data_IF_713932901202
#
_entry.id   IF_713932901202
#
_cell.length_a   1.000
_cell.length_b   1.000
_cell.length_c   1.000
_cell.angle_alpha   90.00
_cell.angle_beta   90.00
_cell.angle_gamma   90.00
#
_symmetry.space_group_name_H-M   'P 1'
#
loop_
_entity.id
_entity.type
_entity.pdbx_description
1 polymer ?
#
# COMPACT_ATOMS: atom_id res chain seq x y z
N UNK A 1 -7.57 -9.38 -6.58
CA UNK A 1 -6.23 -9.87 -6.39
C UNK A 1 -6.24 -11.39 -6.06
N UNK A 2 -4.59 -11.86 -7.15
CA UNK A 2 -4.86 -13.40 -7.16
C UNK A 2 -4.31 -13.76 -6.14
N UNK A 3 -5.00 -15.54 -5.41
CA UNK A 3 -4.39 -15.67 -4.13
C UNK A 3 -2.61 -15.63 -4.19
N UNK A 4 -2.43 -15.24 -2.84
CA UNK A 4 -0.81 -15.65 -2.83
C UNK A 4 -0.71 -17.05 -2.33
N UNK A 5 0.85 -17.46 -3.11
CA UNK A 5 1.40 -18.62 -2.99
C UNK A 5 0.37 -19.95 -3.19
N UNK A 6 -0.45 -19.52 -4.49
CA UNK A 6 -1.24 -20.45 -5.32
C UNK A 6 -2.71 -20.57 -3.96
N UNK A 7 -2.72 -19.77 -3.24
CA UNK A 7 -4.07 -19.88 -2.68
C UNK A 7 -3.82 -20.19 -0.94
N UNK A 8 -2.47 -20.87 -0.87
CA UNK A 8 -1.86 -20.81 0.74
C UNK A 8 -2.14 -19.53 1.70
N UNK A 9 -1.96 -19.03 1.49
CA UNK A 9 -2.37 -17.45 1.96
C UNK A 9 -4.13 -16.88 1.87
N UNK A 10 -4.91 -17.10 2.04
CA UNK A 10 -6.08 -16.77 2.18
C UNK A 10 -6.01 -15.16 1.96
N UNK A 11 -6.68 -14.31 1.78
CA UNK A 11 -7.13 -12.52 1.88
C UNK A 11 -7.52 -12.38 3.39
N UNK A 12 -6.60 -11.15 3.35
CA UNK A 12 -6.81 -10.35 4.26
C UNK A 12 -7.39 -9.21 4.58
N UNK A 13 -7.48 -8.48 5.44
CA UNK A 13 -7.99 -7.08 5.56
C UNK A 13 -7.13 -6.28 6.07
N UNK A 14 -7.07 -4.43 6.23
CA UNK A 14 -6.21 -4.14 7.03
C UNK A 14 -7.25 -2.71 7.17
N UNK A 15 -6.51 -2.08 8.06
CA UNK A 15 -7.35 -0.89 8.72
C UNK A 15 -5.87 -0.03 8.76
N UNK A 16 -5.88 1.29 7.96
CA UNK A 16 -4.83 1.84 7.88
C UNK A 16 -5.16 3.39 7.85
N UNK A 17 -4.25 3.64 8.53
CA UNK A 17 -4.24 5.74 8.16
C UNK A 17 -2.96 5.85 7.04
N UNK A 18 -3.72 6.83 5.87
CA UNK A 18 -3.04 6.87 5.07
C UNK A 18 -2.29 8.54 4.87
N UNK A 19 -1.18 8.92 4.75
CA UNK A 19 -0.72 9.86 4.74
C UNK A 19 -0.32 10.48 3.22
N UNK A 20 -0.67 11.35 2.86
CA UNK A 20 -0.52 11.98 1.23
C UNK A 20 0.10 13.46 1.58
N UNK A 21 1.83 12.88 0.61
CA UNK A 21 2.05 14.08 0.67
C UNK A 21 2.78 14.81 -0.81
N UNK A 22 2.40 15.85 -1.09
CA UNK A 22 3.01 16.21 -2.42
C UNK A 22 3.73 17.51 -2.85
N UNK A 23 5.21 17.30 -2.79
CA UNK A 23 6.21 18.32 -2.97
C UNK A 23 6.41 18.69 -4.47
N UNK A 24 7.15 19.32 -4.97
CA UNK A 24 7.97 19.86 -6.47
C UNK A 24 8.17 18.75 -7.48
N UNK A 25 8.93 17.98 -6.59
CA UNK A 25 9.77 17.13 -6.94
C UNK A 25 9.31 15.70 -6.80
N UNK A 26 8.27 15.15 -6.01
CA UNK A 26 7.69 14.14 -5.28
C UNK A 26 6.50 14.20 -4.65
N UNK A 27 5.83 13.10 -4.78
CA UNK A 27 4.29 12.26 -4.58
C UNK A 27 5.32 11.39 -3.38
N UNK A 28 4.55 11.31 -2.06
CA UNK A 28 4.19 10.36 -1.00
C UNK A 28 3.48 10.03 -0.50
N UNK A 29 3.27 8.59 -0.48
CA UNK A 29 2.39 8.21 0.57
C UNK A 29 2.99 7.48 1.47
N UNK A 30 2.17 7.49 2.50
CA UNK A 30 2.82 6.76 4.14
C UNK A 30 1.53 5.85 4.09
N UNK A 31 1.56 4.89 4.88
CA UNK A 31 0.75 4.01 5.46
C UNK A 31 1.35 3.33 6.61
N UNK A 32 0.19 3.14 7.57
CA UNK A 32 0.70 2.43 8.94
C UNK A 32 -0.79 2.13 9.35
N UNK A 33 -0.67 0.93 9.93
CA UNK A 33 -1.96 0.25 10.61
C UNK A 33 -2.27 0.85 11.56
N UNK A 34 -4.07 1.20 11.85
CA UNK A 34 -4.53 2.15 13.28
C UNK A 34 -6.01 1.63 13.33
N UNK A 35 -5.86 1.40 14.47
CA UNK A 35 -7.11 1.10 15.40
C UNK A 35 -8.78 2.18 15.07
N UNK A 36 -9.19 1.41 14.55
CA UNK A 36 -10.57 2.14 14.62
C UNK A 36 -11.73 1.12 14.63
N UNK A 37 -11.85 1.75 16.15
CA UNK A 37 -13.14 1.43 16.53
C UNK A 37 -14.26 1.38 16.53
N UNK A 38 -14.89 1.78 15.36
CA UNK A 38 -16.19 1.80 14.58
C UNK A 38 -15.78 0.55 13.30
N UNK A 39 -14.55 0.47 13.14
CA UNK A 39 -14.29 -0.77 11.77
C UNK A 39 -13.29 -2.14 13.03
N UNK A 40 -14.38 -2.94 13.52
CA UNK A 40 -13.86 -3.64 14.06
C UNK A 40 -13.11 -5.14 13.32
N UNK A 41 -11.94 -6.08 13.99
CA UNK A 41 -11.73 -7.48 12.70
C UNK A 41 -13.16 -7.88 12.73
N UNK A 42 -13.53 -8.23 11.46
CA UNK A 42 -14.76 -9.53 11.00
C UNK A 42 -14.33 -10.74 10.82
N UNK A 43 -14.88 -11.48 11.11
CA UNK A 43 -14.53 -12.99 11.01
C UNK A 43 -14.19 -13.71 9.77
N UNK A 44 -14.65 -12.82 8.62
CA UNK A 44 -14.53 -13.46 6.85
C UNK A 44 -13.03 -13.05 6.77
N UNK A 45 -11.93 -12.20 7.07
CA UNK A 45 -10.83 -11.98 7.15
C UNK A 45 -9.91 -11.77 8.38
N UNK A 46 -8.66 -12.39 8.19
CA UNK A 46 -7.57 -11.99 9.36
C UNK A 46 -6.77 -10.70 9.07
N UNK A 47 -7.33 -9.77 10.20
CA UNK A 47 -7.27 -8.37 10.18
C UNK A 47 -4.95 -8.58 10.52
N UNK A 48 -5.06 -8.02 9.51
CA UNK A 48 -3.00 -7.86 9.05
C UNK A 48 -2.59 -6.53 10.22
N UNK A 49 -1.61 -6.52 10.81
CA UNK A 49 -0.90 -5.65 11.06
C UNK A 49 0.27 -4.95 9.93
N UNK A 50 -0.47 -3.66 9.52
CA UNK A 50 0.77 -2.85 8.76
C UNK A 50 1.66 -2.13 8.95
N UNK A 51 2.88 -2.39 9.09
CA UNK A 51 3.91 -1.46 9.65
C UNK A 51 4.33 -0.07 9.36
N UNK A 52 4.81 0.80 9.70
CA UNK A 52 4.91 1.68 8.67
C UNK A 52 5.74 1.98 7.32
N UNK A 53 5.14 1.79 5.97
CA UNK A 53 5.15 1.03 4.73
C UNK A 53 4.65 3.16 3.88
N UNK A 54 4.80 2.36 2.45
CA UNK A 54 4.39 3.59 1.62
C UNK A 54 5.21 3.45 -0.25
N UNK A 55 5.05 4.30 -0.46
CA UNK A 55 5.01 4.75 -1.99
C UNK A 55 5.59 5.97 -1.78
N UNK A 56 7.05 6.26 -2.67
CA UNK A 56 7.63 7.76 -3.34
C UNK A 56 7.63 7.83 -4.57
N UNK A 57 6.84 8.73 -5.34
CA UNK A 57 6.77 8.53 -7.09
C UNK A 57 8.06 10.35 -6.96
N UNK A 58 9.29 9.80 -7.47
CA UNK A 58 9.52 11.10 -8.13
C UNK A 58 9.83 11.56 -9.30
N UNK A 59 9.69 12.43 -9.73
CA UNK A 59 10.31 13.18 -10.96
C UNK A 59 11.45 12.90 -11.44
N UNK A 60 11.61 12.97 -12.40
CA UNK A 60 12.98 12.68 -13.31
C UNK A 60 13.21 14.21 -14.34
N UNK A 61 14.69 14.16 -15.02
CA UNK A 61 14.84 15.08 -15.69
C UNK A 61 13.90 15.22 -17.00
N UNK A 62 13.08 13.72 -17.09
CA UNK A 62 12.45 13.05 -18.30
C UNK A 62 10.99 13.13 -18.28
N UNK A 63 10.31 13.74 -18.38
CA UNK A 63 8.51 14.50 -17.97
C UNK A 63 7.73 12.69 -18.21
N UNK A 64 8.27 12.11 -18.46
CA UNK A 64 7.85 10.63 -19.20
C UNK A 64 8.11 9.83 -18.06
N UNK A 65 9.41 9.83 -17.61
CA UNK A 65 9.81 8.48 -16.65
C UNK A 65 9.63 9.26 -14.97
N UNK A 66 9.34 8.37 -14.13
CA UNK A 66 9.14 8.22 -12.82
C UNK A 66 9.97 7.20 -12.24
N UNK A 67 10.54 7.89 -11.26
CA UNK A 67 11.18 6.47 -10.07
C UNK A 67 10.38 6.06 -9.00
N UNK A 68 9.78 5.02 -8.76
CA UNK A 68 8.34 5.29 -8.04
C UNK A 68 9.31 3.74 -7.48
N UNK A 69 9.30 4.20 -5.87
CA UNK A 69 10.01 3.19 -4.93
C UNK A 69 8.71 3.10 -4.08
N UNK A 70 8.86 1.88 -3.56
CA UNK A 70 7.54 0.78 -2.40
C UNK A 70 8.45 0.71 -1.63
N UNK A 71 8.14 0.69 -0.08
CA UNK A 71 8.42 -0.19 1.01
C UNK A 71 7.14 -0.92 1.53
N UNK A 72 7.33 -2.16 1.70
CA UNK A 72 5.92 -2.65 2.36
C UNK A 72 6.54 -3.84 3.59
N UNK A 73 6.26 -3.09 4.62
CA UNK A 73 6.34 -3.89 6.24
C UNK A 73 4.89 -4.33 6.80
N UNK A 74 4.39 -5.91 6.61
CA UNK A 74 3.20 -6.26 7.30
C UNK A 74 3.38 -7.64 7.99
N UNK A 75 2.60 -7.66 9.59
CA UNK A 75 2.55 -8.87 9.70
C UNK A 75 1.19 -9.32 9.06
N UNK A 76 1.18 -10.75 8.50
CA UNK A 76 0.13 -11.07 8.14
C UNK A 76 -0.44 -11.61 8.78
N UNK A 77 -0.23 -11.87 10.24
CA UNK A 77 -1.27 -12.75 11.58
C UNK A 77 -1.68 -13.81 11.05
N UNK A 78 -0.32 -14.92 10.60
CA UNK A 78 -0.63 -16.08 10.02
C UNK A 78 0.37 -17.09 10.90
N UNK A 79 -0.14 -17.25 12.05
CA UNK A 79 0.33 -18.49 13.38
C UNK A 79 0.44 -19.64 12.44
N UNK A 80 2.10 -20.20 12.90
CA UNK A 80 2.51 -21.19 12.78
C UNK A 80 2.96 -21.54 11.27
N UNK A 81 2.43 -20.42 10.51
CA UNK A 81 3.60 -20.37 9.16
C UNK A 81 5.29 -20.26 9.53
N UNK A 82 5.93 -20.88 8.89
CA UNK A 82 7.24 -20.85 8.70
C UNK A 82 7.72 -19.39 7.86
N UNK A 83 8.30 -18.33 8.40
CA UNK A 83 8.94 -17.33 8.22
C UNK A 83 9.42 -17.03 7.12
N UNK A 84 9.96 -18.09 6.60
CA UNK A 84 10.11 -18.12 4.68
C UNK A 84 9.54 -17.75 3.58
N UNK A 85 8.33 -18.45 4.30
CA UNK A 85 6.94 -18.73 3.20
C UNK A 85 6.34 -17.12 3.21
N UNK A 86 6.30 -16.55 4.66
CA UNK A 86 5.44 -15.01 4.84
C UNK A 86 6.59 -14.17 3.96
N UNK A 87 7.59 -14.64 4.37
CA UNK A 87 8.63 -13.85 2.87
C UNK A 87 8.80 -13.64 2.00
N UNK A 88 8.51 -14.82 1.73
CA UNK A 88 8.31 -15.21 0.09
C UNK A 88 7.32 -14.76 -0.64
N UNK A 89 5.83 -14.63 0.16
CA UNK A 89 4.90 -13.83 -0.07
C UNK A 89 4.91 -12.41 0.04
N UNK A 90 5.18 -11.51 0.69
CA UNK A 90 5.60 -10.25 1.39
C UNK A 90 6.63 -9.93 -0.24
N UNK A 91 7.48 -10.12 -0.72
CA UNK A 91 8.08 -10.05 -1.78
C UNK A 91 7.24 -10.65 -2.91
N UNK A 92 6.37 -11.62 -3.43
CA UNK A 92 5.47 -11.40 -4.55
C UNK A 92 4.77 -10.19 -4.35
N UNK A 93 4.42 -9.99 -3.48
CA UNK A 93 3.09 -9.27 -3.28
C UNK A 93 3.97 -7.81 -4.28
N UNK A 94 4.82 -7.46 -3.82
CA UNK A 94 5.73 -6.25 -4.30
C UNK A 94 5.77 -6.44 -5.25
N UNK A 95 6.74 -7.22 -5.98
CA UNK A 95 6.80 -7.72 -7.30
C UNK A 95 5.32 -7.57 -8.18
N UNK A 96 4.17 -8.37 -7.81
CA UNK A 96 2.91 -7.96 -8.27
C UNK A 96 2.66 -6.93 -8.34
N UNK A 97 2.46 -5.96 -7.13
CA UNK A 97 1.94 -4.40 -7.40
C UNK A 97 3.11 -4.29 -8.38
N UNK A 98 4.37 -4.03 -8.76
CA UNK A 98 5.08 -3.27 -9.54
C UNK A 98 4.73 -3.87 -10.72
N UNK A 99 4.34 -5.00 -11.06
CA UNK A 99 3.78 -4.96 -12.14
C UNK A 99 2.71 -4.81 -12.37
N UNK A 100 1.48 -5.03 -11.95
CA UNK A 100 0.01 -4.19 -12.37
C UNK A 100 0.08 -2.93 -12.47
N UNK A 101 1.16 -1.97 -11.59
CA UNK A 101 1.44 -0.70 -11.78
C UNK A 101 2.02 -0.26 -13.23
N UNK A 102 3.16 -1.14 -13.42
CA UNK A 102 3.38 -0.83 -15.45
C UNK A 102 2.34 -1.34 -16.15
N UNK A 103 1.51 -2.20 -15.86
CA UNK A 103 0.64 -2.58 -16.92
C UNK A 103 -0.54 -2.06 -16.75
N UNK A 104 -0.69 -0.81 -15.92
CA UNK A 104 -2.08 0.47 -15.50
C UNK A 104 -1.75 0.96 -16.77
N UNK A 105 -2.43 1.39 -17.74
CA UNK A 105 -2.58 2.03 -18.63
C UNK A 105 -2.80 3.65 -18.15
N UNK A 106 -4.07 3.28 -17.57
CA UNK A 106 -4.64 4.30 -16.35
C UNK A 106 -4.50 4.74 -15.34
N UNK A 107 -3.39 4.53 -14.67
CA UNK A 107 -3.52 5.06 -12.89
C UNK A 107 -4.42 6.11 -12.46
N UNK A 108 -6.20 5.98 -12.21
CA UNK A 108 -6.84 6.80 -11.45
C UNK A 108 -6.34 7.50 -11.12
N UNK A 109 -5.14 8.85 -11.18
CA UNK A 109 -5.05 9.86 -10.10
C UNK A 109 -5.98 10.80 -10.07
N UNK A 110 -6.71 10.66 -8.93
CA UNK A 110 -7.57 11.37 -8.66
C UNK A 110 -6.74 13.12 -7.68
N UNK A 111 -6.31 13.94 -8.21
CA UNK A 111 -5.59 14.66 -6.98
C UNK A 111 -6.34 15.23 -6.08
N UNK A 112 -5.90 15.55 -4.89
CA UNK A 112 -6.49 15.90 -3.57
C UNK A 112 -7.24 17.66 -3.89
N UNK A 113 -8.18 16.92 -4.69
CA UNK A 113 -9.02 18.66 -5.10
C UNK A 113 -9.91 18.74 -3.61
N UNK A 114 -10.00 17.95 -2.86
CA UNK A 114 -10.40 17.89 -1.77
C UNK A 114 -10.36 16.74 -0.32
N UNK A 115 -8.56 17.24 -0.06
CA UNK A 115 -8.28 16.87 1.54
C UNK A 115 -8.88 17.72 1.90
N UNK A 116 -9.82 16.83 2.82
CA UNK A 116 -10.69 17.35 3.69
C UNK A 116 -10.03 17.73 4.72
N UNK A 117 -10.14 18.85 5.02
CA UNK A 117 -9.67 20.14 5.98
C UNK A 117 -8.51 21.23 5.54
N UNK A 118 -8.04 21.28 3.77
CA UNK A 118 -6.96 22.26 3.79
C UNK A 118 -7.97 23.56 3.38
N UNK A 119 -8.20 24.29 4.04
CA UNK A 119 -8.49 25.80 3.45
C UNK A 119 -7.32 26.77 2.47
N UNK A 120 -8.17 26.90 1.30
CA UNK A 120 -7.03 27.04 -0.03
C UNK A 120 -6.22 28.39 1.13
N UNK A 121 -5.16 28.69 0.47
CA UNK A 121 -4.69 30.11 0.96
C UNK A 121 -4.73 30.82 0.52
N UNK A 122 -5.39 32.26 1.32
CA UNK A 122 -5.57 33.30 0.70
C UNK A 122 -4.27 33.86 0.13
#
# INVERSE_FOLDING_TARGET
MRPLLKGFISARDSVDLIVQDEGDQCFRLFVTGFEYGPLPPQPKYIRVNTYPSGMIIRKTAYPEISNVTTYFQVDLNFPRTPQFLLDEAVALLNINYLNELNNARDIPWTPLQNAVGRKPKL
#
